data_IF_863139175171
#
_entry.id   IF_863139175171
#
_cell.length_a   1.000
_cell.length_b   1.000
_cell.length_c   1.000
_cell.angle_alpha   90.00
_cell.angle_beta   90.00
_cell.angle_gamma   90.00
#
_symmetry.space_group_name_H-M   'P 1'
#
loop_
_entity.id
_entity.type
_entity.pdbx_description
1 polymer ?
#
# COMPACT_ATOMS: atom_id res chain seq x y z
N UNK A 1 16.36 3.00 -9.04
CA UNK A 1 16.28 2.62 -10.75
C UNK A 1 15.48 4.12 -11.20
N UNK A 2 14.20 4.74 -11.19
CA UNK A 2 14.19 6.02 -11.16
C UNK A 2 14.85 7.22 -11.74
N UNK A 3 15.97 7.46 -10.28
CA UNK A 3 17.03 8.69 -10.24
C UNK A 3 17.92 8.15 -11.43
N UNK A 4 18.51 6.81 -11.47
CA UNK A 4 19.61 6.44 -12.10
C UNK A 4 19.33 6.75 -13.70
N UNK A 5 17.94 5.85 -14.37
CA UNK A 5 16.80 6.39 -15.27
C UNK A 5 17.07 7.80 -15.88
N UNK A 6 16.72 8.51 -15.11
CA UNK A 6 16.78 9.85 -15.19
C UNK A 6 18.17 10.67 -15.72
N UNK A 7 19.15 10.24 -14.51
CA UNK A 7 20.93 10.74 -14.82
C UNK A 7 20.98 10.07 -16.04
N UNK A 8 20.86 9.13 -16.26
CA UNK A 8 21.34 8.31 -18.21
C UNK A 8 20.46 8.82 -18.67
N UNK A 9 19.68 9.69 -19.29
CA UNK A 9 18.54 9.78 -19.90
C UNK A 9 19.41 11.68 -20.18
N UNK A 10 19.38 12.16 -19.20
CA UNK A 10 20.06 13.72 -18.93
C UNK A 10 21.88 13.35 -19.68
N UNK A 11 22.27 12.55 -19.69
CA UNK A 11 23.81 12.28 -19.72
C UNK A 11 23.70 12.53 -20.95
N UNK A 12 22.65 11.13 -21.55
CA UNK A 12 22.81 10.57 -23.24
C UNK A 12 22.22 12.23 -24.25
N UNK A 13 21.49 13.00 -23.16
CA UNK A 13 21.03 14.05 -24.35
C UNK A 13 22.05 15.46 -24.33
N UNK A 14 22.96 15.15 -23.71
CA UNK A 14 24.40 16.17 -23.15
C UNK A 14 25.21 15.27 -24.57
N UNK A 15 25.26 14.27 -24.31
CA UNK A 15 26.64 13.55 -24.96
C UNK A 15 26.50 13.31 -26.44
N UNK A 16 25.19 12.93 -26.29
CA UNK A 16 24.55 12.46 -27.84
C UNK A 16 25.22 13.16 -28.95
N UNK A 17 24.74 14.61 -29.09
CA UNK A 17 25.69 15.32 -30.42
C UNK A 17 27.01 15.01 -30.96
N UNK A 18 27.87 14.76 -29.71
CA UNK A 18 29.32 14.72 -29.94
C UNK A 18 29.39 12.73 -30.27
N UNK A 19 28.95 12.19 -29.88
CA UNK A 19 28.77 10.53 -30.31
C UNK A 19 28.34 10.12 -31.30
N UNK A 20 29.41 9.06 -32.35
CA UNK A 20 29.73 8.45 -33.40
C UNK A 20 27.35 7.67 -33.08
N UNK A 21 27.38 7.69 -34.44
CA UNK A 21 25.99 7.49 -35.00
C UNK A 21 25.51 5.90 -34.29
N UNK A 22 26.13 4.89 -34.93
CA UNK A 22 26.66 3.44 -34.23
C UNK A 22 26.32 3.80 -32.71
N UNK A 23 27.51 4.33 -31.57
CA UNK A 23 27.43 4.44 -29.99
C UNK A 23 25.80 5.43 -30.05
N UNK A 24 25.20 6.21 -30.83
CA UNK A 24 24.24 7.16 -30.12
C UNK A 24 22.74 5.74 -30.54
N UNK A 25 22.58 5.39 -31.24
CA UNK A 25 22.05 4.06 -31.28
C UNK A 25 21.48 3.06 -30.57
N UNK A 26 23.15 2.77 -29.94
CA UNK A 26 22.88 1.47 -28.91
C UNK A 26 22.22 1.98 -27.40
N UNK A 27 22.95 3.05 -27.26
CA UNK A 27 22.82 4.03 -26.38
C UNK A 27 21.34 4.32 -26.10
N UNK A 28 20.50 4.61 -27.26
CA UNK A 28 19.37 5.00 -27.26
C UNK A 28 18.40 3.33 -27.09
N UNK A 29 18.65 2.88 -27.54
CA UNK A 29 17.88 1.19 -27.54
C UNK A 29 18.05 0.67 -25.96
N UNK A 30 19.30 0.90 -25.37
CA UNK A 30 19.73 0.70 -23.86
C UNK A 30 18.41 1.59 -23.02
N UNK A 31 18.72 3.17 -23.12
CA UNK A 31 17.49 3.57 -22.38
C UNK A 31 16.17 3.16 -22.52
N UNK A 32 15.74 2.52 -23.89
CA UNK A 32 14.32 2.52 -24.12
C UNK A 32 14.35 0.97 -23.17
N UNK A 33 14.81 0.10 -23.43
CA UNK A 33 14.82 -1.56 -22.41
C UNK A 33 14.90 -0.63 -21.14
N UNK A 34 15.89 -0.42 -20.41
CA UNK A 34 15.69 0.05 -18.71
C UNK A 34 14.64 0.98 -18.72
N UNK A 35 13.63 1.69 -19.33
CA UNK A 35 12.68 2.59 -18.71
C UNK A 35 11.55 1.33 -19.11
N UNK A 36 11.41 0.54 -20.00
CA UNK A 36 10.10 -0.45 -20.37
C UNK A 36 10.75 -1.53 -19.27
N UNK A 37 11.98 -1.88 -18.56
CA UNK A 37 11.82 -2.76 -17.15
C UNK A 37 11.38 -1.76 -16.03
N UNK A 38 11.45 -0.15 -15.99
CA UNK A 38 11.20 0.51 -14.94
C UNK A 38 10.20 0.48 -14.98
N UNK A 39 9.29 0.68 -15.63
CA UNK A 39 7.83 0.79 -15.55
C UNK A 39 7.00 -0.46 -15.22
N UNK A 40 7.63 -1.59 -15.89
CA UNK A 40 7.34 -3.10 -15.66
C UNK A 40 7.66 -3.18 -13.39
N UNK A 41 8.66 -3.02 -13.63
CA UNK A 41 9.15 -3.35 -12.09
C UNK A 41 8.47 -2.29 -10.84
N UNK A 42 8.00 -1.03 -11.48
CA UNK A 42 7.28 -0.33 -10.68
C UNK A 42 5.67 -0.56 -10.55
N UNK A 43 4.83 -1.25 -11.64
CA UNK A 43 4.03 -2.01 -11.62
C UNK A 43 3.35 -3.00 -11.04
N UNK A 44 4.15 -4.03 -10.96
CA UNK A 44 4.29 -4.84 -10.35
C UNK A 44 4.87 -4.95 -8.63
N UNK A 45 5.73 -3.44 -8.43
CA UNK A 45 5.86 -3.21 -6.99
C UNK A 45 4.62 -2.47 -6.47
N UNK A 46 3.48 -1.66 -7.36
CA UNK A 46 2.48 -1.22 -6.57
C UNK A 46 1.35 -2.21 -6.92
N UNK A 47 1.09 -3.35 -7.39
CA UNK A 47 0.10 -4.21 -7.50
C UNK A 47 0.74 -4.96 -6.04
N UNK A 48 2.01 -5.83 -5.80
CA UNK A 48 2.42 -6.44 -4.61
C UNK A 48 1.76 -4.85 -3.78
N UNK A 49 2.11 -3.90 -3.45
CA UNK A 49 2.00 -3.37 -2.29
C UNK A 49 0.71 -3.46 -1.79
N UNK A 50 -0.22 -2.98 -3.15
CA UNK A 50 -1.93 -3.17 -2.58
C UNK A 50 -2.18 -3.98 -2.25
N UNK A 51 -1.63 -5.27 -2.88
CA UNK A 51 -2.53 -6.54 -2.45
C UNK A 51 -1.66 -7.21 -1.08
N UNK A 52 -0.28 -6.76 -0.19
CA UNK A 52 -0.29 -6.63 0.83
C UNK A 52 -0.86 -5.72 1.53
N UNK A 53 -0.77 -4.64 1.23
CA UNK A 53 -1.96 -3.20 1.88
C UNK A 53 -3.40 -4.05 3.07
N UNK A 54 -4.04 -4.50 1.30
CA UNK A 54 -5.63 -5.11 1.42
C UNK A 54 -5.48 -6.17 2.28
N UNK A 55 -4.32 -7.25 2.47
CA UNK A 55 -4.38 -8.20 3.14
C UNK A 55 -4.33 -7.99 5.11
N UNK A 56 -2.95 -7.33 4.85
CA UNK A 56 -3.33 -6.53 6.40
C UNK A 56 -4.07 -5.88 6.80
N UNK A 57 -4.99 -5.15 6.20
CA UNK A 57 -5.91 -4.58 6.17
C UNK A 57 -7.32 -5.49 6.62
N UNK A 58 -7.48 -6.66 6.26
CA UNK A 58 -8.39 -7.65 5.74
C UNK A 58 -7.99 -8.65 7.36
N UNK A 59 -6.44 -8.59 7.88
CA UNK A 59 -6.31 -9.21 9.38
C UNK A 59 -6.73 -8.59 10.36
N UNK A 60 -6.32 -7.09 10.25
CA UNK A 60 -6.98 -6.13 11.13
C UNK A 60 -7.89 -5.82 11.70
N UNK A 61 -9.40 -6.54 10.38
CA UNK A 61 -10.84 -5.97 10.07
C UNK A 61 -11.33 -7.69 11.02
N UNK A 62 -10.23 -8.71 10.60
CA UNK A 62 -10.70 -10.05 11.38
C UNK A 62 -11.09 -10.14 12.87
N UNK A 63 -9.63 -9.74 13.28
CA UNK A 63 -9.32 -9.16 14.57
C UNK A 63 -10.22 -8.39 15.50
N UNK A 64 -10.55 -7.04 14.82
CA UNK A 64 -11.55 -6.54 14.78
C UNK A 64 -12.72 -7.26 15.42
N UNK A 65 -13.46 -7.77 14.33
CA UNK A 65 -14.36 -8.77 14.64
C UNK A 65 -14.83 -9.46 14.99
N UNK A 66 -13.64 -10.50 15.47
CA UNK A 66 -13.43 -11.20 16.72
C UNK A 66 -13.72 -10.55 18.22
N UNK A 67 -13.19 -9.69 18.37
CA UNK A 67 -12.85 -8.62 19.41
C UNK A 67 -14.68 -8.04 19.66
N UNK A 68 -15.31 -7.53 18.79
CA UNK A 68 -16.14 -6.78 19.01
C UNK A 68 -17.60 -7.95 19.25
N UNK A 69 -17.32 -9.45 18.90
CA UNK A 69 -18.16 -10.46 19.23
C UNK A 69 -17.83 -10.90 20.81
N UNK A 70 -16.84 -10.76 21.19
CA UNK A 70 -15.86 -11.01 22.75
C UNK A 70 -17.03 -9.61 23.40
N UNK A 71 -16.72 -8.82 22.96
CA UNK A 71 -17.41 -8.05 24.03
C UNK A 71 -18.92 -7.81 24.04
N UNK A 72 -19.24 -8.20 22.71
CA UNK A 72 -21.14 -8.42 22.31
C UNK A 72 -21.00 -9.78 23.79
N UNK A 73 -20.64 -10.52 23.47
CA UNK A 73 -21.43 -11.64 24.48
C UNK A 73 -20.89 -11.31 25.96
N UNK A 74 -19.96 -10.93 26.07
CA UNK A 74 -19.18 -10.64 27.55
C UNK A 74 -20.72 -9.45 28.01
N UNK A 75 -21.06 -8.09 27.34
CA UNK A 75 -21.63 -7.21 27.59
C UNK A 75 -23.12 -8.05 27.51
N UNK A 76 -23.55 -8.87 26.95
CA UNK A 76 -24.87 -9.83 26.50
C UNK A 76 -25.56 -8.57 25.66
N UNK A 77 -24.74 -7.70 24.26
CA UNK A 77 -25.38 -7.34 23.42
C UNK A 77 -26.29 -7.75 22.31
N UNK A 78 -27.38 -8.21 21.68
CA UNK A 78 -28.22 -8.66 21.03
C UNK A 78 -27.86 -7.88 19.45
N UNK A 79 -27.16 -6.65 19.47
CA UNK A 79 -27.25 -5.92 18.03
C UNK A 79 -25.73 -4.71 18.25
N UNK A 80 -25.36 -5.04 17.47
CA UNK A 80 -23.90 -3.99 17.51
C UNK A 80 -24.29 -3.17 16.05
N UNK A 81 -24.05 -1.42 15.96
CA UNK A 81 -24.44 -0.69 15.45
C UNK A 81 -23.07 0.02 14.51
N UNK A 82 -22.63 -0.33 13.30
CA UNK A 82 -21.43 0.47 12.80
C UNK A 82 -21.91 2.05 12.00
N UNK A 83 -23.09 1.97 11.34
CA UNK A 83 -23.15 3.11 10.81
C UNK A 83 -24.33 3.58 10.97
N UNK A 84 -24.15 4.94 12.26
CA UNK A 84 -25.22 5.15 12.42
C UNK A 84 -24.79 6.85 12.03
N UNK A 85 -25.72 7.87 11.58
CA UNK A 85 -26.09 9.49 12.10
C UNK A 85 -25.46 10.12 13.24
N UNK A 86 -26.20 9.55 14.07
CA UNK A 86 -25.62 9.53 15.64
C UNK A 86 -25.60 8.96 16.50
N UNK A 87 -25.21 8.56 17.52
CA UNK A 87 -25.03 7.59 18.87
C UNK A 87 -24.44 8.39 19.92
N UNK A 88 -25.72 7.93 21.15
CA UNK A 88 -25.11 8.88 22.08
C UNK A 88 -24.11 8.08 22.50
N UNK A 89 -22.80 9.06 23.59
CA UNK A 89 -21.51 8.33 23.60
C UNK A 89 -22.41 7.03 24.42
N UNK A 90 -23.19 7.08 25.22
CA UNK A 90 -23.16 6.23 26.65
C UNK A 90 -23.65 4.87 25.67
N UNK A 91 -23.63 4.84 25.03
CA UNK A 91 -24.08 3.30 23.95
C UNK A 91 -22.80 3.12 23.05
N UNK A 92 -21.80 3.70 23.01
CA UNK A 92 -20.76 3.65 22.39
C UNK A 92 -20.09 2.68 22.96
N UNK A 93 -19.56 1.26 22.16
CA UNK A 93 -18.19 0.55 22.51
C UNK A 93 -16.95 0.29 22.17
N UNK A 94 -16.59 1.57 21.50
CA UNK A 94 -15.57 1.67 20.42
C UNK A 94 -14.18 1.57 21.66
N UNK A 95 -14.35 2.32 22.38
CA UNK A 95 -13.36 2.43 23.63
C UNK A 95 -12.88 0.70 23.89
N UNK A 96 -14.32 0.42 24.54
CA UNK A 96 -14.09 -0.81 24.93
C UNK A 96 -13.82 -2.10 24.15
N UNK A 97 -13.91 -1.89 22.64
CA UNK A 97 -13.18 -2.59 21.92
C UNK A 97 -12.00 -2.87 21.33
N UNK A 98 -11.46 -1.34 21.33
CA UNK A 98 -10.13 -1.03 21.47
C UNK A 98 -9.04 -1.41 22.17
N UNK A 99 -9.56 -1.43 23.46
CA UNK A 99 -8.83 -1.82 25.06
C UNK A 99 -8.79 -3.65 25.11
N UNK A 100 -9.77 -3.85 24.56
CA UNK A 100 -9.47 -5.85 24.33
C UNK A 100 -8.88 -6.01 23.03
N UNK A 101 -8.93 -5.32 21.73
CA UNK A 101 -8.10 -5.62 21.06
C UNK A 101 -6.54 -5.10 21.08
N UNK A 102 -6.12 -4.44 21.98
CA UNK A 102 -4.59 -4.28 22.47
C UNK A 102 -4.37 -4.98 23.67
N UNK A 103 -5.13 -5.76 24.27
CA UNK A 103 -5.10 -6.79 25.21
C UNK A 103 -4.67 -8.15 24.64
N UNK A 104 -5.14 -8.20 23.59
CA UNK A 104 -5.52 -9.41 22.88
C UNK A 104 -4.36 -9.62 21.65
N UNK A 105 -3.77 -8.50 21.51
CA UNK A 105 -2.10 -8.46 21.05
C UNK A 105 -0.94 -8.47 21.57
N UNK A 106 -1.17 -8.71 22.59
CA UNK A 106 0.22 -9.34 23.15
C UNK A 106 0.23 -10.43 23.83
#
# INVERSE_FOLDING_TARGET
MGNTLKTATEKFEREAPTMAESQRTTRQRQLVDQDREFQRKRREFQEDLNARKNEELAQVLERANKVVKQVAEAEKYDVILQEAVYINPKHDITDRVIKALNAAGK
#
